data_IF_748560228655
#
_entry.id   IF_748560228655
#
_cell.length_a   1.000
_cell.length_b   1.000
_cell.length_c   1.000
_cell.angle_alpha   90.00
_cell.angle_beta   90.00
_cell.angle_gamma   90.00
#
_symmetry.space_group_name_H-M   'P 1'
#
loop_
_entity.id
_entity.type
_entity.pdbx_description
1 polymer ?
#
# COMPACT_ATOMS: atom_id res chain seq x y z
N UNK A 1 39.93 -37.80 -41.20
CA UNK A 1 38.52 -37.68 -40.93
C UNK A 1 38.39 -36.74 -39.99
N UNK A 2 37.99 -35.56 -40.38
CA UNK A 2 38.02 -34.57 -39.52
C UNK A 2 37.07 -34.55 -38.36
N UNK A 3 37.16 -34.38 -37.13
CA UNK A 3 36.22 -33.86 -36.38
C UNK A 3 35.99 -32.30 -36.20
N UNK A 4 34.73 -32.09 -36.84
CA UNK A 4 34.16 -30.64 -36.28
C UNK A 4 33.89 -30.17 -34.83
N UNK A 5 34.43 -28.98 -34.45
CA UNK A 5 33.66 -28.13 -33.43
C UNK A 5 32.40 -27.67 -33.35
N UNK A 6 32.03 -28.32 -32.67
CA UNK A 6 30.20 -27.65 -32.08
C UNK A 6 30.13 -26.56 -32.01
N UNK A 7 29.90 -25.47 -32.49
CA UNK A 7 29.29 -24.01 -31.57
C UNK A 7 28.04 -23.93 -31.59
N UNK A 8 26.95 -23.92 -30.55
CA UNK A 8 26.17 -23.71 -30.23
C UNK A 8 25.91 -22.44 -29.62
N UNK A 9 25.12 -21.79 -30.62
CA UNK A 9 24.70 -20.28 -30.87
C UNK A 9 23.98 -19.83 -29.56
N UNK A 10 24.11 -18.62 -29.06
CA UNK A 10 24.05 -17.80 -27.64
C UNK A 10 22.52 -16.95 -28.49
N UNK A 11 21.17 -17.73 -28.39
CA UNK A 11 19.74 -16.56 -28.56
C UNK A 11 19.86 -15.97 -27.04
N UNK A 12 19.61 -14.77 -27.44
CA UNK A 12 19.60 -13.59 -26.57
C UNK A 12 17.92 -13.95 -26.32
N UNK A 13 17.35 -14.22 -25.11
CA UNK A 13 16.07 -13.82 -24.78
C UNK A 13 15.55 -13.59 -23.58
N UNK A 14 14.95 -12.28 -23.18
CA UNK A 14 14.50 -11.68 -22.18
C UNK A 14 14.24 -12.16 -20.72
N UNK A 15 14.46 -11.92 -19.80
CA UNK A 15 13.84 -12.23 -18.48
C UNK A 15 14.60 -11.48 -17.24
N UNK A 16 14.03 -10.02 -17.24
CA UNK A 16 13.84 -8.99 -16.02
C UNK A 16 12.84 -9.63 -15.08
N UNK A 17 13.60 -10.57 -13.97
CA UNK A 17 13.33 -10.03 -12.86
C UNK A 17 14.48 -10.06 -11.75
N UNK A 18 15.16 -8.96 -11.26
CA UNK A 18 15.96 -8.23 -10.70
C UNK A 18 15.47 -9.09 -8.79
N UNK A 19 16.68 -10.28 -8.73
CA UNK A 19 15.63 -10.44 -7.31
C UNK A 19 17.06 -9.82 -6.55
N UNK A 20 15.95 -8.16 -5.84
CA UNK A 20 16.67 -7.86 -4.88
C UNK A 20 16.60 -8.49 -3.55
N UNK A 21 17.55 -8.95 -2.60
CA UNK A 21 17.35 -10.00 -1.65
C UNK A 21 16.93 -8.41 -0.60
N UNK A 22 16.24 -8.62 0.38
CA UNK A 22 15.83 -7.86 1.30
C UNK A 22 16.94 -7.39 2.25
N UNK A 23 17.41 -6.30 2.47
CA UNK A 23 18.52 -6.24 3.57
C UNK A 23 18.52 -5.84 4.54
N UNK A 24 19.19 -6.90 5.23
CA UNK A 24 18.78 -7.31 7.22
C UNK A 24 18.98 -6.08 7.73
N UNK A 25 17.88 -5.50 8.24
CA UNK A 25 17.66 -4.28 9.69
C UNK A 25 17.58 -5.51 10.76
N UNK A 26 18.81 -5.62 11.62
CA UNK A 26 18.71 -5.84 12.98
C UNK A 26 18.29 -4.48 13.82
N UNK A 27 17.19 -4.46 14.59
CA UNK A 27 17.47 -3.47 15.73
C UNK A 27 16.09 -4.60 16.66
N UNK A 28 16.65 -5.37 17.79
CA UNK A 28 15.65 -5.52 18.22
C UNK A 28 16.00 -4.63 19.73
N UNK A 29 14.80 -3.80 20.15
CA UNK A 29 14.56 -3.94 21.59
C UNK A 29 13.46 -4.86 21.99
N UNK A 30 13.63 -5.64 23.30
CA UNK A 30 12.50 -6.41 23.85
C UNK A 30 11.53 -5.42 23.89
N UNK A 31 9.88 -5.88 23.31
CA UNK A 31 8.82 -4.62 23.65
C UNK A 31 7.94 -6.18 24.19
N UNK A 32 7.42 -6.40 25.36
CA UNK A 32 5.94 -6.62 25.85
C UNK A 32 5.04 -6.57 24.54
N UNK A 33 4.22 -7.56 24.58
CA UNK A 33 2.90 -7.81 23.56
C UNK A 33 1.68 -6.52 23.55
N UNK A 34 2.56 -5.58 23.50
CA UNK A 34 1.84 -4.48 22.47
C UNK A 34 1.77 -4.35 21.34
N UNK A 35 0.75 -4.08 21.11
CA UNK A 35 0.27 -4.35 19.44
C UNK A 35 0.29 -3.06 18.78
N UNK A 36 1.34 -2.09 18.91
CA UNK A 36 2.12 -1.04 18.11
C UNK A 36 2.56 -1.08 16.65
N UNK A 37 1.78 -2.03 16.37
CA UNK A 37 1.92 -1.59 14.44
C UNK A 37 1.48 -0.88 13.84
N UNK A 38 1.55 0.49 14.95
CA UNK A 38 1.37 1.92 14.24
C UNK A 38 2.62 2.52 14.00
N UNK A 39 2.96 2.86 13.01
CA UNK A 39 3.87 4.25 12.34
C UNK A 39 3.34 5.54 12.40
N UNK A 40 4.10 6.78 12.31
CA UNK A 40 3.79 8.19 12.38
C UNK A 40 4.42 8.20 10.65
N UNK A 41 3.78 9.39 10.02
CA UNK A 41 3.72 9.70 8.68
C UNK A 41 3.82 11.27 8.69
N UNK A 42 4.11 11.75 8.01
CA UNK A 42 3.98 13.07 7.87
C UNK A 42 3.25 13.34 6.52
N UNK A 43 2.42 14.07 6.23
CA UNK A 43 1.33 13.93 4.90
C UNK A 43 1.14 16.06 5.11
N UNK A 44 0.49 16.70 3.86
CA UNK A 44 0.24 17.40 3.67
C UNK A 44 -0.57 18.26 4.25
N UNK A 45 -2.05 17.20 5.39
CA UNK A 45 -2.44 17.85 5.99
C UNK A 45 -1.99 17.83 7.53
N UNK A 46 -1.12 17.40 7.88
CA UNK A 46 -0.26 17.11 9.10
C UNK A 46 0.61 15.43 9.37
N UNK A 47 0.61 15.50 10.57
CA UNK A 47 1.00 14.52 11.27
C UNK A 47 0.04 13.18 11.45
N UNK A 48 0.24 12.07 10.36
CA UNK A 48 -1.01 10.58 10.91
C UNK A 48 -0.41 9.77 12.21
N UNK A 49 -0.45 8.98 12.38
CA UNK A 49 -0.43 7.92 13.26
C UNK A 49 -0.84 6.72 11.99
N UNK A 50 -0.70 6.13 11.48
CA UNK A 50 -0.88 5.20 10.68
C UNK A 50 -0.56 3.24 10.83
N UNK A 51 -1.53 2.55 11.11
CA UNK A 51 -1.53 0.98 11.81
C UNK A 51 -2.10 0.67 10.75
N UNK A 52 -1.44 -0.88 9.98
CA UNK A 52 -1.44 -1.69 9.05
C UNK A 52 -2.45 -3.09 9.63
N UNK A 53 -3.34 -3.29 9.23
CA UNK A 53 -4.44 -4.18 9.76
C UNK A 53 -4.24 -4.98 9.07
N UNK A 54 -4.38 -6.46 8.72
CA UNK A 54 -4.54 -7.81 8.73
C UNK A 54 -6.14 -8.03 8.19
N UNK A 55 -6.21 -9.11 7.18
CA UNK A 55 -7.59 -9.36 6.75
C UNK A 55 -8.76 -9.56 7.99
N UNK A 56 -7.75 -10.88 9.00
CA UNK A 56 -8.83 -11.34 9.95
C UNK A 56 -8.96 -10.04 10.97
N UNK A 57 -8.88 -8.92 11.23
CA UNK A 57 -9.17 -7.72 12.33
C UNK A 57 -10.43 -7.02 11.53
N UNK A 58 -10.85 -7.04 10.02
CA UNK A 58 -11.69 -6.52 9.64
C UNK A 58 -13.06 -6.93 9.15
N UNK A 59 -13.96 -6.77 10.48
CA UNK A 59 -14.82 -7.40 11.15
C UNK A 59 -16.21 -6.75 10.37
N UNK A 60 -15.89 -5.48 9.76
CA UNK A 60 -17.09 -4.56 8.92
C UNK A 60 -16.28 -3.99 7.99
N UNK A 61 -17.34 -4.21 6.87
CA UNK A 61 -17.03 -3.48 5.21
C UNK A 61 -17.06 -1.50 5.81
N UNK A 62 -16.06 -0.71 5.26
CA UNK A 62 -15.36 0.41 5.28
C UNK A 62 -15.28 1.28 4.11
N UNK A 63 -15.78 2.69 3.83
CA UNK A 63 -15.25 3.13 2.92
C UNK A 63 -13.64 4.23 3.25
N UNK A 64 -13.09 3.62 1.65
CA UNK A 64 -12.11 4.63 1.54
C UNK A 64 -12.23 5.91 1.13
N UNK A 65 -11.66 6.92 1.77
CA UNK A 65 -11.90 8.09 1.31
C UNK A 65 -10.73 8.22 0.47
N UNK A 66 -9.92 7.67 -0.14
CA UNK A 66 -8.81 8.23 -1.30
C UNK A 66 -9.68 7.57 -2.96
N UNK A 67 -10.68 6.78 -2.77
CA UNK A 67 -11.20 6.31 -3.77
C UNK A 67 -12.65 5.90 -3.54
N UNK A 68 -13.19 6.29 -2.14
CA UNK A 68 -14.87 6.09 -2.41
C UNK A 68 -15.23 4.72 -2.71
N UNK A 69 -14.94 3.66 -2.90
CA UNK A 69 -15.08 2.19 -2.86
C UNK A 69 -14.94 1.71 -0.91
N UNK A 70 -15.65 0.64 -1.32
CA UNK A 70 -16.00 -0.41 -0.08
C UNK A 70 -15.09 -1.18 -0.29
N UNK A 71 -14.57 -0.86 1.15
CA UNK A 71 -13.17 -2.13 1.97
C UNK A 71 -14.04 -3.22 2.59
N UNK A 72 -14.23 -4.21 1.92
CA UNK A 72 -14.62 -5.82 1.87
C UNK A 72 -14.41 -6.00 3.44
N UNK A 73 -14.94 -7.13 4.23
CA UNK A 73 -14.32 -7.74 5.48
C UNK A 73 -13.50 -8.40 5.00
N UNK A 74 -12.73 -9.05 5.90
CA UNK A 74 -11.52 -10.14 5.84
C UNK A 74 -10.53 -9.02 4.79
N UNK A 75 -10.34 -7.96 4.40
CA UNK A 75 -9.38 -7.32 3.45
C UNK A 75 -8.28 -6.57 4.20
N UNK A 76 -7.05 -7.00 4.29
CA UNK A 76 -5.72 -6.40 4.68
C UNK A 76 -6.08 -4.74 4.07
N UNK A 77 -5.78 -3.88 5.21
CA UNK A 77 -5.85 -2.08 4.74
C UNK A 77 -5.40 -1.91 6.05
N UNK A 78 -5.34 -0.35 5.88
CA UNK A 78 -4.53 0.66 7.25
C UNK A 78 -5.44 1.55 7.25
N UNK A 79 -5.82 2.04 8.83
CA UNK A 79 -6.12 2.37 9.61
C UNK A 79 -5.22 3.35 9.71
N UNK A 80 -5.74 5.13 9.76
CA UNK A 80 -4.99 6.43 9.63
C UNK A 80 -5.91 7.43 10.44
N UNK A 81 -5.05 7.77 11.32
CA UNK A 81 -5.90 8.88 11.84
C UNK A 81 -4.63 10.57 12.19
N UNK A 82 -5.02 11.84 12.85
CA UNK A 82 -4.46 12.73 13.12
C UNK A 82 -4.08 12.30 14.56
N UNK A 83 -2.48 12.47 14.93
CA UNK A 83 -1.75 12.42 15.78
C UNK A 83 -2.49 12.87 17.14
N UNK A 84 -3.01 14.02 16.79
CA UNK A 84 -3.67 14.83 18.01
C UNK A 84 -5.63 14.56 17.86
N UNK A 85 -6.09 13.77 16.86
CA UNK A 85 -7.43 13.04 17.25
C UNK A 85 -7.73 11.99 16.96
N UNK A 86 -7.64 10.71 17.86
CA UNK A 86 -7.80 9.77 17.76
C UNK A 86 -8.68 8.93 17.30
N UNK A 87 -10.16 9.73 17.20
CA UNK A 87 -11.20 9.73 16.74
C UNK A 87 -11.56 9.43 15.34
N UNK A 88 -10.96 10.40 14.84
CA UNK A 88 -11.25 10.23 13.23
C UNK A 88 -10.39 9.04 12.44
N UNK A 89 -10.45 7.87 12.70
CA UNK A 89 -10.25 6.94 12.24
C UNK A 89 -10.33 6.76 11.15
N UNK A 90 -9.92 6.78 10.21
CA UNK A 90 -10.04 6.49 8.52
C UNK A 90 -9.53 5.15 7.79
N UNK A 91 -10.40 4.27 7.42
CA UNK A 91 -9.87 2.98 6.42
C UNK A 91 -9.40 3.20 5.49
N UNK A 92 -8.42 3.07 4.97
CA UNK A 92 -7.86 3.52 3.78
C UNK A 92 -7.47 1.74 3.15
N UNK A 93 -7.55 1.56 1.55
CA UNK A 93 -6.96 0.18 1.01
C UNK A 93 -5.51 0.58 1.34
N UNK A 94 -4.71 -0.49 1.03
CA UNK A 94 -3.15 -0.21 1.31
C UNK A 94 -2.39 0.98 0.18
N UNK A 95 -2.86 0.42 -1.59
CA UNK A 95 -2.60 1.00 -2.26
C UNK A 95 -2.99 2.33 -2.50
N UNK A 96 -4.43 2.95 -2.05
CA UNK A 96 -4.88 4.54 -1.71
C UNK A 96 -3.89 5.19 -0.67
N UNK A 97 -3.53 4.12 0.85
CA UNK A 97 -3.00 5.13 1.96
C UNK A 97 -1.31 5.36 0.66
N UNK A 98 -1.02 4.48 0.16
CA UNK A 98 0.70 4.92 -0.02
C UNK A 98 1.02 5.80 -1.55
N UNK A 99 -1.00 6.14 -1.91
CA UNK A 99 -0.87 7.73 -3.06
C UNK A 99 -1.59 8.43 -2.29
N UNK A 100 -1.93 8.51 -1.07
CA UNK A 100 -2.39 9.80 -0.80
C UNK A 100 -2.18 11.04 -0.98
N UNK A 101 -0.58 11.67 -0.99
CA UNK A 101 -0.44 12.71 -0.98
C UNK A 101 -0.52 13.00 -3.00
N UNK A 102 -0.67 11.75 -4.06
CA UNK A 102 -1.04 12.24 -5.08
C UNK A 102 -2.36 11.68 -5.40
N UNK A 103 -3.11 11.81 -4.57
CA UNK A 103 -4.49 11.04 -5.34
C UNK A 103 -5.91 12.64 -4.13
N UNK A 104 -5.22 13.42 -5.49
CA UNK A 104 -6.29 15.03 -4.80
C UNK A 104 -7.93 14.09 -4.57
N UNK A 105 -8.88 14.89 -4.03
CA UNK A 105 -10.31 14.45 -4.09
C UNK A 105 -10.99 13.85 -5.14
N UNK A 106 -11.21 12.81 -5.57
CA UNK A 106 -12.14 12.84 -6.48
C UNK A 106 -13.52 13.98 -6.73
N UNK A 107 -13.24 14.78 -7.19
CA UNK A 107 -14.42 16.06 -7.28
C UNK A 107 -15.19 15.23 -8.64
N UNK A 108 -16.35 14.75 -7.91
CA UNK A 108 -17.21 14.16 -8.72
C UNK A 108 -17.65 15.11 -9.83
N UNK A 109 -17.21 15.76 -11.06
CA UNK A 109 -17.92 16.53 -11.73
C UNK A 109 -19.06 15.44 -12.69
N UNK A 110 -20.25 15.94 -12.63
CA UNK A 110 -21.47 16.18 -12.74
C UNK A 110 -20.78 15.04 -14.37
N UNK A 111 -21.41 14.43 -14.93
CA UNK A 111 -20.94 14.08 -16.07
C UNK A 111 -22.88 14.46 -16.68
N UNK A 112 -23.74 15.38 -15.97
CA UNK A 112 -24.66 15.56 -16.68
C UNK A 112 -25.39 17.00 -16.69
N UNK A 113 -24.32 17.90 -16.59
CA UNK A 113 -24.40 19.47 -16.91
C UNK A 113 -25.33 19.78 -18.34
N UNK A 114 -26.57 20.18 -18.05
CA UNK A 114 -27.56 20.22 -19.43
C UNK A 114 -26.67 21.21 -20.51
N UNK A 115 -26.13 20.60 -21.85
CA UNK A 115 -25.99 21.58 -22.84
C UNK A 115 -27.15 22.56 -23.42
N UNK A 116 -27.04 23.51 -22.98
CA UNK A 116 -27.83 24.18 -23.39
C UNK A 116 -26.52 25.70 -24.90
#
# INVERSE_FOLDING_TARGET
MPHQPEKCEKIAGMSPRRNHPKKRGKAEPEREITTSQDSIEEHDDGIYVVRKLTGSSSTKPYRCPGCDQMIPTATPHTVAWLEYDVETRRHWHNACWAKKNHRGPRTERTRNAPRY
#
